data_IF_761460736523
#
_entry.id   IF_761460736523
#
_cell.length_a   1.000
_cell.length_b   1.000
_cell.length_c   1.000
_cell.angle_alpha   90.00
_cell.angle_beta   90.00
_cell.angle_gamma   90.00
#
_symmetry.space_group_name_H-M   'P 1'
#
loop_
_entity.id
_entity.type
_entity.pdbx_description
1 polymer ?
#
# COMPACT_ATOMS: atom_id res chain seq x y z
N UNK A 1 -13.88 31.50 2.14
CA UNK A 1 -15.14 30.19 3.17
C UNK A 1 -15.28 29.01 2.37
N UNK A 2 -15.10 28.71 0.97
CA UNK A 2 -15.34 27.64 0.21
C UNK A 2 -14.48 26.39 1.15
N UNK A 3 -13.58 26.99 1.55
CA UNK A 3 -12.28 25.77 2.15
C UNK A 3 -12.82 25.76 3.59
N UNK A 4 -13.63 26.44 4.01
CA UNK A 4 -13.87 25.95 5.36
C UNK A 4 -15.48 24.80 5.26
N UNK A 5 -16.50 25.63 4.40
CA UNK A 5 -16.99 24.46 3.81
C UNK A 5 -16.90 23.66 3.65
N UNK A 6 -16.03 23.03 2.96
CA UNK A 6 -15.89 21.51 2.18
C UNK A 6 -14.76 20.69 3.40
N UNK A 7 -13.89 21.63 4.25
CA UNK A 7 -13.68 20.92 5.41
C UNK A 7 -14.54 20.55 6.24
N UNK A 8 -15.74 21.29 6.73
CA UNK A 8 -16.57 20.99 7.61
C UNK A 8 -17.67 19.67 7.41
N UNK A 9 -17.68 19.90 5.65
CA UNK A 9 -18.86 18.92 4.94
C UNK A 9 -17.64 17.48 4.95
N UNK A 10 -16.46 17.40 4.81
CA UNK A 10 -15.86 16.29 5.39
C UNK A 10 -15.40 15.66 6.30
N UNK A 11 -15.49 16.56 7.62
CA UNK A 11 -15.93 16.11 9.04
C UNK A 11 -16.77 15.34 9.41
N UNK A 12 -18.27 16.16 8.83
CA UNK A 12 -19.51 15.72 9.11
C UNK A 12 -19.14 13.79 8.51
N UNK A 13 -18.87 14.33 7.14
CA UNK A 13 -19.15 12.72 6.16
C UNK A 13 -18.03 11.36 6.46
N UNK A 14 -17.26 11.89 7.85
CA UNK A 14 -16.64 11.08 8.13
C UNK A 14 -16.65 10.67 9.20
N UNK A 15 -17.57 11.34 10.02
CA UNK A 15 -17.91 11.42 11.22
C UNK A 15 -18.95 10.34 11.38
N UNK A 16 -20.01 10.90 10.18
CA UNK A 16 -21.16 9.78 10.07
C UNK A 16 -20.86 8.25 9.40
N UNK A 17 -20.22 8.14 8.68
CA UNK A 17 -18.83 6.58 8.19
C UNK A 17 -18.30 6.10 9.37
N UNK A 18 -17.42 6.83 9.90
CA UNK A 18 -17.21 5.84 11.46
C UNK A 18 -18.39 5.48 12.33
N UNK A 19 -19.66 6.74 12.60
CA UNK A 19 -20.74 5.99 13.25
C UNK A 19 -21.59 5.50 12.89
N UNK A 20 -21.81 4.97 11.52
CA UNK A 20 -22.59 3.79 10.72
C UNK A 20 -21.69 2.29 10.45
N UNK A 21 -19.99 2.72 10.71
CA UNK A 21 -19.08 1.59 10.43
C UNK A 21 -19.60 1.26 12.25
N UNK A 22 -19.53 1.70 13.01
CA UNK A 22 -19.61 1.22 14.33
C UNK A 22 -20.87 0.37 14.78
N UNK A 23 -22.11 1.42 14.40
CA UNK A 23 -23.31 0.48 14.71
C UNK A 23 -23.59 -0.35 14.07
N UNK A 24 -22.76 -0.88 12.51
CA UNK A 24 -22.83 -2.40 12.29
C UNK A 24 -22.18 -3.36 13.10
N UNK A 25 -21.25 -2.64 13.15
CA UNK A 25 -20.48 -3.73 14.30
C UNK A 25 -20.97 -4.27 15.59
N UNK A 26 -22.02 -3.75 15.69
CA UNK A 26 -23.00 -3.94 17.07
C UNK A 26 -24.00 -5.32 16.77
N UNK A 27 -24.57 -5.33 15.29
CA UNK A 27 -24.83 -6.73 14.50
C UNK A 27 -24.04 -7.98 14.48
N UNK A 28 -22.81 -7.77 14.58
CA UNK A 28 -22.06 -8.78 14.47
C UNK A 28 -21.96 -9.85 16.07
N UNK A 29 -21.76 -11.10 15.66
CA UNK A 29 -21.06 -11.98 17.08
C UNK A 29 -20.17 -11.19 18.00
N UNK A 30 -20.24 -12.18 19.70
CA UNK A 30 -19.34 -10.92 20.42
C UNK A 30 -17.63 -11.01 19.99
N UNK A 31 -17.31 -12.77 19.04
CA UNK A 31 -16.28 -13.06 18.83
C UNK A 31 -15.73 -12.39 17.34
N UNK A 32 -16.92 -12.06 17.00
CA UNK A 32 -16.28 -11.02 15.69
C UNK A 32 -16.43 -9.49 16.09
N UNK A 33 -16.54 -9.21 16.77
CA UNK A 33 -16.26 -7.76 17.75
C UNK A 33 -15.18 -7.81 18.37
N UNK A 34 -14.38 -8.84 19.11
CA UNK A 34 -13.24 -9.23 19.76
C UNK A 34 -12.27 -9.54 18.62
N UNK A 35 -12.71 -10.24 17.58
CA UNK A 35 -11.63 -10.41 16.19
C UNK A 35 -11.07 -8.90 15.79
N UNK A 36 -12.26 -8.17 15.19
CA UNK A 36 -12.40 -6.82 14.28
C UNK A 36 -11.49 -5.97 15.73
N UNK A 37 -11.63 -5.57 16.71
CA UNK A 37 -10.82 -4.89 17.95
C UNK A 37 -9.17 -5.35 17.79
N UNK A 38 -9.05 -6.61 18.09
CA UNK A 38 -7.65 -7.10 17.79
C UNK A 38 -7.02 -6.83 16.70
N UNK A 39 -8.16 -6.88 15.58
CA UNK A 39 -7.06 -6.94 14.12
C UNK A 39 -6.57 -5.68 13.79
N UNK A 40 -7.94 -4.45 14.38
CA UNK A 40 -7.16 -2.90 14.19
C UNK A 40 -6.38 -2.74 15.48
N UNK A 41 -6.25 -3.18 16.53
CA UNK A 41 -5.07 -2.25 17.41
C UNK A 41 -3.86 -3.19 16.83
N UNK A 42 -4.22 -4.71 16.77
CA UNK A 42 -2.68 -5.51 16.24
C UNK A 42 -1.60 -5.16 15.70
N UNK A 43 -3.26 -4.81 13.48
CA UNK A 43 -2.48 -4.22 12.99
C UNK A 43 -1.57 -3.27 12.93
N UNK A 44 -2.17 -2.06 13.56
CA UNK A 44 -1.43 -0.77 14.01
C UNK A 44 -0.42 -0.64 14.67
N UNK A 45 -0.49 -1.44 15.58
CA UNK A 45 0.99 -2.04 16.59
C UNK A 45 1.86 -2.35 15.63
N UNK A 46 1.86 -3.69 14.92
CA UNK A 46 2.71 -4.19 13.83
C UNK A 46 3.14 -3.51 13.09
N UNK A 47 2.18 -2.29 12.74
CA UNK A 47 2.66 -1.50 11.25
C UNK A 47 3.81 -0.63 12.13
N UNK A 48 3.35 -0.24 13.11
CA UNK A 48 4.27 1.24 13.68
C UNK A 48 5.61 0.59 14.53
N UNK A 49 5.80 -0.41 15.05
CA UNK A 49 6.60 -0.68 15.90
C UNK A 49 7.41 -2.37 14.53
N UNK A 50 6.84 -2.15 13.79
CA UNK A 50 7.79 -3.59 12.96
C UNK A 50 8.05 -2.66 11.26
N UNK A 51 6.99 -2.17 10.22
CA UNK A 51 6.81 -1.91 9.55
C UNK A 51 7.85 -0.35 8.95
N UNK A 52 7.46 0.42 9.95
CA UNK A 52 7.37 1.47 10.06
C UNK A 52 8.92 1.94 10.22
N UNK A 53 9.54 1.21 11.18
CA UNK A 53 11.50 1.08 11.50
C UNK A 53 11.96 0.20 10.32
N UNK A 54 11.22 -0.81 9.85
CA UNK A 54 12.20 -1.51 8.35
C UNK A 54 12.13 -0.51 7.60
N UNK A 55 10.78 0.29 6.86
CA UNK A 55 10.92 0.80 5.76
C UNK A 55 11.71 2.31 6.21
N UNK A 56 11.98 2.87 7.05
CA UNK A 56 12.94 3.86 7.56
C UNK A 56 14.55 3.18 7.28
N UNK A 57 15.06 1.81 7.95
CA UNK A 57 16.33 0.92 7.93
C UNK A 57 16.60 0.79 5.96
N UNK A 58 15.32 0.58 5.42
CA UNK A 58 15.48 0.60 3.74
C UNK A 58 15.71 1.44 3.20
N UNK A 59 15.26 2.56 4.00
CA UNK A 59 15.38 4.03 3.31
C UNK A 59 16.67 4.69 3.75
N UNK A 60 17.22 4.76 4.73
CA UNK A 60 18.75 4.53 5.04
C UNK A 60 19.55 4.01 4.07
N UNK A 61 19.29 2.86 4.19
CA UNK A 61 20.12 2.06 3.48
C UNK A 61 20.29 2.14 1.94
N UNK A 62 18.87 2.14 1.28
CA UNK A 62 19.53 2.98 -0.21
C UNK A 62 19.84 4.17 -0.64
N UNK A 63 19.88 5.15 0.59
CA UNK A 63 20.11 6.70 0.47
C UNK A 63 21.60 6.57 0.86
N UNK A 64 22.12 5.51 1.71
CA UNK A 64 23.89 5.22 1.42
C UNK A 64 24.78 4.61 0.40
N UNK A 65 24.09 3.82 -0.28
CA UNK A 65 24.32 2.88 -1.23
C UNK A 65 24.35 3.34 -2.96
N UNK A 66 23.39 3.82 -3.08
CA UNK A 66 22.60 4.82 -4.34
C UNK A 66 22.83 5.80 -4.75
N UNK A 67 23.46 6.64 -5.87
CA UNK A 67 24.15 7.70 -6.56
C UNK A 67 22.53 9.09 -5.75
N UNK A 68 23.01 10.23 -5.46
CA UNK A 68 21.67 11.13 -5.26
C UNK A 68 20.78 11.37 -6.19
N UNK A 69 20.57 11.05 -7.51
CA UNK A 69 19.46 11.09 -8.49
C UNK A 69 18.90 10.02 -8.47
N UNK A 70 19.02 8.56 -8.28
CA UNK A 70 19.00 7.48 -8.02
C UNK A 70 17.63 6.54 -6.72
N UNK A 71 17.79 7.48 -5.42
CA UNK A 71 18.07 6.80 -4.31
C UNK A 71 15.77 7.16 -4.27
N UNK A 72 15.58 8.55 -4.91
CA UNK A 72 14.35 8.78 -4.83
C UNK A 72 13.55 7.68 -5.67
N UNK A 73 13.38 7.64 -7.17
CA UNK A 73 12.79 6.82 -7.14
C UNK A 73 12.86 5.25 -7.18
N UNK A 74 13.91 4.67 -6.49
CA UNK A 74 13.85 3.35 -6.21
C UNK A 74 13.28 3.52 -5.03
N UNK A 75 13.46 4.32 -3.85
CA UNK A 75 12.29 4.03 -2.93
C UNK A 75 10.89 4.09 -3.17
N UNK A 76 10.59 4.76 -4.43
CA UNK A 76 9.24 4.80 -4.70
C UNK A 76 8.85 3.61 -5.18
N UNK A 77 9.49 2.92 -5.87
CA UNK A 77 9.39 1.26 -6.34
C UNK A 77 9.28 0.52 -5.40
N UNK A 78 10.19 0.75 -4.41
CA UNK A 78 10.23 -0.33 -3.44
C UNK A 78 8.74 0.02 -2.72
N UNK A 79 8.27 0.88 -2.24
CA UNK A 79 7.20 1.47 -1.32
C UNK A 79 5.73 0.87 -2.36
N UNK A 80 5.71 0.80 -3.93
CA UNK A 80 4.81 0.41 -4.37
C UNK A 80 4.85 -1.04 -3.86
N UNK A 81 5.75 -1.45 -4.02
CA UNK A 81 6.34 -2.99 -3.96
C UNK A 81 5.96 -4.07 -2.73
N UNK A 82 6.58 -2.70 -1.59
CA UNK A 82 5.45 -3.91 -0.72
C UNK A 82 4.16 -3.14 -0.39
N UNK A 83 3.14 -2.51 -0.74
CA UNK A 83 1.71 -2.04 -1.04
C UNK A 83 1.66 -3.45 -1.76
N UNK A 84 2.06 -4.09 -3.13
CA UNK A 84 1.61 -4.59 -3.37
C UNK A 84 1.79 -6.15 -3.14
N UNK A 85 2.78 -6.58 -2.44
CA UNK A 85 3.23 -7.73 -1.33
C UNK A 85 2.12 -7.50 -0.20
N UNK A 86 1.94 -6.65 0.61
CA UNK A 86 0.68 -6.70 1.89
C UNK A 86 -0.52 -6.75 1.19
N UNK A 87 -1.11 -6.67 -0.05
CA UNK A 87 -2.27 -6.75 -1.03
C UNK A 87 -1.98 -8.21 -0.90
N UNK A 88 -1.01 -8.46 -2.11
CA UNK A 88 -1.27 -9.79 -2.50
C UNK A 88 -0.89 -11.20 -1.74
N UNK A 89 0.14 -10.88 -0.60
CA UNK A 89 0.27 -12.38 0.13
C UNK A 89 -0.79 -12.66 1.05
N UNK A 90 -1.67 -12.09 1.51
CA UNK A 90 -3.02 -12.61 2.08
C UNK A 90 -3.55 -13.66 0.95
N UNK A 91 -3.66 -13.45 0.08
CA UNK A 91 -4.40 -14.38 -1.42
C UNK A 91 -3.32 -15.28 -2.02
N UNK A 92 -2.28 -14.87 -2.07
CA UNK A 92 -1.46 -16.04 -2.26
C UNK A 92 -0.77 -17.13 -1.49
N UNK A 93 -0.48 -16.36 -0.01
CA UNK A 93 -0.20 -17.69 0.81
C UNK A 93 -1.59 -18.73 1.28
N UNK A 94 -1.52 -19.87 1.60
CA UNK A 94 -1.88 -21.35 1.86
C UNK A 94 -2.93 -20.47 3.11
N UNK A 95 -4.29 -20.56 2.89
CA UNK A 95 -5.14 -19.81 4.09
C UNK A 95 -5.43 -21.26 5.10
N UNK A 96 -5.55 -20.90 6.52
CA UNK A 96 -5.66 -22.44 6.80
C UNK A 96 -7.09 -22.95 7.02
N UNK A 97 -7.12 -24.39 7.04
CA UNK A 97 -8.14 -25.33 6.83
C UNK A 97 -9.65 -24.73 7.13
N UNK A 98 -10.33 -25.01 6.31
CA UNK A 98 -11.67 -24.53 6.67
C UNK A 98 -12.20 -23.12 6.15
N UNK A 99 -11.28 -22.11 5.99
CA UNK A 99 -11.13 -20.46 5.66
C UNK A 99 -11.22 -20.18 3.99
N UNK A 100 -11.53 -21.28 3.60
CA UNK A 100 -11.59 -21.01 1.87
C UNK A 100 -13.03 -19.86 1.70
N UNK A 101 -12.76 -19.23 0.76
CA UNK A 101 -14.15 -18.44 0.29
C UNK A 101 -15.19 -19.05 -0.40
N UNK A 102 -16.03 -19.28 0.31
CA UNK A 102 -17.37 -20.07 -0.54
C UNK A 102 -17.72 -19.39 -2.11
N UNK A 103 -17.34 -18.72 -2.43
CA UNK A 103 -17.38 -18.28 -3.46
C UNK A 103 -16.42 -18.70 -4.47
N UNK A 104 -16.24 -19.35 -5.74
CA UNK A 104 -15.16 -19.89 -6.54
C UNK A 104 -14.84 -18.83 -7.09
N UNK A 105 -15.19 -17.81 -7.56
CA UNK A 105 -14.54 -16.55 -8.15
C UNK A 105 -14.06 -15.82 -7.54
N UNK A 106 -13.39 -16.19 -5.97
CA UNK A 106 -12.53 -15.06 -5.52
C UNK A 106 -10.80 -15.41 -5.31
N UNK A 107 -10.86 -16.42 -5.79
CA UNK A 107 -9.68 -17.28 -5.93
C UNK A 107 -9.20 -17.28 -7.47
N UNK A 108 -10.06 -17.27 -8.55
CA UNK A 108 -9.95 -17.98 -9.45
C UNK A 108 -8.93 -17.40 -10.66
N UNK A 109 -7.83 -16.77 -10.27
CA UNK A 109 -6.73 -16.25 -11.02
C UNK A 109 -5.15 -16.23 -10.51
N UNK A 110 -4.25 -16.72 -11.27
CA UNK A 110 -3.19 -16.51 -11.02
C UNK A 110 -2.42 -15.43 -10.41
N UNK A 111 -2.65 -15.34 -9.18
CA UNK A 111 -2.40 -13.86 -8.30
C UNK A 111 -0.71 -13.83 -8.28
N UNK A 112 -0.23 -15.18 -7.97
CA UNK A 112 1.21 -14.91 -8.55
C UNK A 112 2.22 -14.14 -9.65
N UNK A 113 1.28 -14.78 -10.74
CA UNK A 113 1.70 -13.95 -12.09
C UNK A 113 1.16 -13.06 -12.24
N UNK A 114 -0.18 -12.18 -11.48
CA UNK A 114 -0.30 -10.96 -11.52
C UNK A 114 0.33 -10.02 -10.44
N UNK A 115 1.13 -10.54 -9.34
CA UNK A 115 1.73 -9.58 -8.74
C UNK A 115 2.94 -9.54 -9.20
N UNK A 116 4.02 -10.22 -9.69
CA UNK A 116 4.77 -10.46 -10.83
C UNK A 116 4.99 -9.36 -11.94
N UNK A 117 3.74 -9.58 -12.71
CA UNK A 117 4.00 -8.73 -13.93
C UNK A 117 3.57 -6.83 -13.28
N UNK A 118 2.72 -6.91 -11.78
CA UNK A 118 2.49 -5.29 -11.72
C UNK A 118 3.94 -4.94 -10.82
N UNK A 119 4.48 -5.57 -10.22
CA UNK A 119 5.92 -5.80 -9.79
C UNK A 119 6.84 -5.29 -11.31
N UNK A 120 6.84 -5.97 -11.73
CA UNK A 120 7.65 -5.50 -13.08
C UNK A 120 6.81 -3.99 -13.75
N UNK A 121 5.66 -3.94 -14.23
CA UNK A 121 5.46 -2.70 -14.51
C UNK A 121 5.75 -1.35 -13.83
N UNK A 122 5.93 -1.71 -12.32
CA UNK A 122 6.24 -0.42 -11.02
C UNK A 122 7.54 -0.28 -11.86
N UNK A 123 8.38 -1.17 -11.59
CA UNK A 123 10.05 -0.82 -12.00
C UNK A 123 10.05 -0.08 -13.49
N UNK A 124 9.73 -1.15 -14.40
CA UNK A 124 9.60 -0.27 -15.91
C UNK A 124 9.42 0.94 -16.01
N UNK A 125 8.11 1.62 -15.04
CA UNK A 125 7.83 2.87 -14.81
C UNK A 125 9.00 3.73 -14.24
N UNK A 126 9.08 3.71 -13.38
CA UNK A 126 10.42 4.35 -12.71
C UNK A 126 11.75 4.52 -13.02
N UNK A 127 12.33 3.29 -14.09
CA UNK A 127 13.18 3.13 -15.16
C UNK A 127 12.89 4.31 -16.17
N UNK A 128 11.66 3.82 -16.30
CA UNK A 128 10.97 4.95 -17.56
C UNK A 128 11.50 6.36 -17.12
N UNK A 129 11.13 6.69 -16.26
CA UNK A 129 10.74 8.09 -15.33
C UNK A 129 12.19 8.55 -15.13
N UNK A 130 13.14 7.72 -15.06
CA UNK A 130 14.56 8.50 -14.62
C UNK A 130 15.47 8.22 -15.64
N UNK A 131 15.02 7.76 -16.75
CA UNK A 131 16.37 7.43 -18.26
C UNK A 131 15.46 8.53 -19.18
N UNK A 132 14.13 8.45 -19.09
CA UNK A 132 13.89 9.22 -19.96
C UNK A 132 13.91 10.80 -20.34
N UNK A 133 14.27 11.20 -19.36
CA UNK A 133 14.51 13.02 -18.93
C UNK A 133 15.63 13.32 -19.91
N UNK A 134 16.61 12.02 -18.60
CA UNK A 134 17.91 12.83 -19.50
C UNK A 134 18.83 12.22 -20.72
N UNK A 135 17.91 11.33 -21.57
CA UNK A 135 17.93 11.57 -22.58
C UNK A 135 17.33 12.55 -23.95
N UNK A 136 16.10 13.21 -23.36
CA UNK A 136 15.88 14.12 -24.14
C UNK A 136 16.14 15.44 -23.89
N UNK A 137 17.46 15.54 -22.69
CA UNK A 137 17.77 17.15 -22.35
C UNK A 137 18.55 17.58 -22.75
N UNK A 138 19.78 16.32 -24.02
CA UNK A 138 21.25 16.90 -24.18
C UNK A 138 21.50 17.60 -25.48
N UNK A 139 20.29 18.27 -25.75
CA UNK A 139 20.45 19.07 -26.91
C UNK A 139 20.29 20.82 -26.56
N UNK A 140 20.76 21.06 -25.58
CA UNK A 140 21.77 22.46 -25.97
C UNK A 140 22.83 22.64 -26.03
N UNK A 141 23.07 23.30 -27.28
CA UNK A 141 24.26 24.05 -28.14
C UNK A 141 24.64 24.79 -27.17
N UNK A 142 25.60 24.98 -26.17
CA UNK A 142 26.65 26.41 -25.73
C UNK A 142 26.95 27.12 -27.27
N UNK A 143 26.16 28.52 -26.65
CA UNK A 143 26.27 29.59 -27.50
C UNK A 143 27.12 30.49 -26.42
#
# INVERSE_FOLDING_TARGET
MTTRVIRVLLIIVGVLAIANGVALIWDFSRSDQVSIVLWLALGLIAHDAILAPVALGVAWLVRRVLPPDWWKPVLLALAYTNILLLLALPVILPRPAGQYPDNPTVLDRNYGLGLMVAIIAVWVGVFAVMVLPRRLGRSRPQA
#
